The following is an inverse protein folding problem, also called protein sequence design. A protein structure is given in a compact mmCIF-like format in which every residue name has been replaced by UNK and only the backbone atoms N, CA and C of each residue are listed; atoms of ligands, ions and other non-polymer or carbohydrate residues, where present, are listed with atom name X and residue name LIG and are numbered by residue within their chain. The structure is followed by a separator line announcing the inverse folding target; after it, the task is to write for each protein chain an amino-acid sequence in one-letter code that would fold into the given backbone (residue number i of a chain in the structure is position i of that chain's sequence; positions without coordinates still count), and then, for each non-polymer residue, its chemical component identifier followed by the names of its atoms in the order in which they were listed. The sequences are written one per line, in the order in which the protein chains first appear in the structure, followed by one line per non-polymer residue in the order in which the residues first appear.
data_IF_473354763192
#
_entry.id   IF_473354763192
#
_cell.length_a   1.000
_cell.length_b   1.000
_cell.length_c   1.000
_cell.angle_alpha   90.00
_cell.angle_beta   90.00
_cell.angle_gamma   90.00
#
_symmetry.space_group_name_H-M   'P 1'
#
loop_
_entity.id
_entity.type
_entity.pdbx_description
1 polymer ?
#
# COMPACT_ATOMS: atom_id res chain seq x y z
N UNK A 1 11.61 -14.62 0.91
CA UNK A 1 10.79 -13.40 0.82
C UNK A 1 10.00 -14.13 -0.52
N UNK A 2 8.89 -13.81 -0.98
CA UNK A 2 7.87 -14.50 -2.03
C UNK A 2 8.70 -14.38 -3.32
N UNK A 3 9.62 -13.61 -3.57
CA UNK A 3 10.03 -13.37 -5.18
C UNK A 3 11.25 -14.12 -4.88
N UNK A 4 11.94 -14.54 -4.26
CA UNK A 4 13.24 -15.41 -4.10
C UNK A 4 13.47 -15.87 -5.73
N UNK A 5 14.84 -15.36 -6.23
CA UNK A 5 15.28 -15.62 -7.27
C UNK A 5 14.38 -15.11 -8.63
N UNK A 6 13.54 -14.23 -8.18
CA UNK A 6 13.04 -13.32 -9.31
C UNK A 6 13.72 -12.44 -9.65
N UNK A 7 13.88 -11.75 -10.92
CA UNK A 7 14.31 -10.59 -11.05
C UNK A 7 13.70 -9.38 -11.40
N UNK A 8 11.97 -9.37 -11.92
CA UNK A 8 10.16 -8.78 -11.92
C UNK A 8 9.35 -9.44 -11.04
N UNK A 9 8.66 -8.82 -10.81
CA UNK A 9 7.18 -9.11 -10.82
C UNK A 9 6.14 -8.11 -11.61
N UNK A 10 5.04 -8.87 -12.03
CA UNK A 10 4.20 -8.07 -12.68
C UNK A 10 3.28 -7.18 -11.56
N UNK A 11 3.19 -6.07 -11.91
CA UNK A 11 1.98 -5.12 -11.00
C UNK A 11 0.92 -6.27 -10.48
N UNK A 12 0.25 -7.31 -11.36
CA UNK A 12 -0.86 -8.06 -10.98
C UNK A 12 -0.24 -9.49 -10.41
N UNK A 13 1.05 -9.43 -10.19
CA UNK A 13 1.35 -10.34 -8.87
C UNK A 13 1.88 -9.60 -7.51
N UNK A 14 1.60 -8.99 -7.64
CA UNK A 14 2.52 -8.18 -5.93
C UNK A 14 0.78 -8.90 -5.14
N UNK A 15 0.11 -9.27 -4.51
CA UNK A 15 -0.32 -9.88 -4.03
C UNK A 15 0.07 -10.54 -2.70
N UNK A 16 0.91 -11.37 -3.13
CA UNK A 16 1.67 -12.63 -2.13
C UNK A 16 2.53 -11.30 -0.86
N UNK A 17 3.35 -10.23 -1.53
CA UNK A 17 4.05 -9.38 -0.35
C UNK A 17 2.38 -8.46 0.10
N UNK A 18 2.14 -8.17 -0.90
CA UNK A 18 0.58 -7.59 -0.02
C UNK A 18 0.17 -8.06 1.08
N UNK A 19 0.05 -9.47 0.68
CA UNK A 19 -1.13 -10.43 1.84
C UNK A 19 0.15 -10.43 2.83
N UNK A 20 1.36 -10.81 2.86
CA UNK A 20 2.27 -10.64 3.87
C UNK A 20 2.10 -9.60 4.83
N UNK A 21 2.41 -8.52 4.23
CA UNK A 21 2.34 -7.47 4.91
C UNK A 21 1.05 -6.76 5.43
N UNK A 22 -0.04 -7.06 5.14
CA UNK A 22 -1.02 -6.59 5.95
C UNK A 22 -1.59 -8.14 7.22
N UNK A 23 -0.92 -9.11 6.86
CA UNK A 23 -1.13 -10.37 7.98
C UNK A 23 0.17 -9.79 9.03
N UNK A 24 1.02 -9.20 9.03
CA UNK A 24 1.93 -8.92 9.97
C UNK A 24 1.36 -7.44 10.42
N UNK A 25 0.60 -6.67 10.34
CA UNK A 25 -0.30 -5.85 10.53
C UNK A 25 -1.25 -6.23 11.38
N UNK A 26 -2.01 -7.51 10.74
CA UNK A 26 -2.99 -7.54 11.78
C UNK A 26 -2.33 -8.16 12.68
N UNK A 27 -1.30 -9.39 12.65
CA UNK A 27 -0.75 -10.01 14.34
C UNK A 27 -0.33 -9.08 15.10
N UNK A 28 0.01 -7.70 14.50
CA UNK A 28 0.62 -6.57 15.40
C UNK A 28 -0.20 -5.61 15.93
N UNK A 29 -1.71 -5.68 15.34
CA UNK A 29 -3.51 -4.67 15.48
C UNK A 29 -3.36 -4.00 16.82
N UNK A 30 -3.33 -4.91 17.89
CA UNK A 30 -3.22 -4.48 19.01
C UNK A 30 -2.26 -2.98 19.49
N UNK A 31 -0.94 -3.26 18.64
CA UNK A 31 0.55 -2.14 19.45
C UNK A 31 0.03 -1.08 18.24
N UNK A 32 -0.37 -1.59 16.54
CA UNK A 32 -0.79 -0.35 15.90
C UNK A 32 -1.94 0.30 16.50
N UNK A 33 -3.37 0.09 17.06
CA UNK A 33 -4.20 0.88 17.60
C UNK A 33 -3.64 1.59 18.89
N UNK A 34 -2.68 1.40 19.79
CA UNK A 34 -2.02 1.49 20.99
C UNK A 34 -1.03 3.14 20.68
N UNK A 35 -0.37 2.92 19.50
CA UNK A 35 0.80 3.56 18.83
C UNK A 35 -0.44 4.61 18.49
N UNK A 36 -1.32 4.74 17.66
CA UNK A 36 -2.25 5.65 17.06
C UNK A 36 -3.04 6.26 17.74
N UNK A 37 -3.19 5.77 18.54
CA UNK A 37 -4.42 6.68 19.95
C UNK A 37 -3.29 7.82 21.09
N UNK A 38 -2.25 7.23 20.64
CA UNK A 38 -1.32 7.71 21.92
C UNK A 38 -0.30 9.00 20.82
N UNK A 39 0.17 8.26 19.75
CA UNK A 39 0.85 9.19 18.68
C UNK A 39 0.22 9.27 17.01
N UNK A 40 -0.85 10.04 17.21
CA UNK A 40 -1.41 10.33 15.88
C UNK A 40 -0.68 10.73 14.39
N UNK A 41 -0.17 9.45 13.65
CA UNK A 41 0.12 10.21 12.43
C UNK A 41 1.69 9.54 12.28
N UNK A 42 2.34 9.44 13.62
CA UNK A 42 4.07 9.03 13.97
C UNK A 42 4.12 7.51 13.40
N UNK A 43 3.08 7.11 13.14
CA UNK A 43 3.82 5.41 12.59
C UNK A 43 3.01 5.63 11.40
N UNK A 44 2.28 6.56 10.83
CA UNK A 44 1.95 6.31 9.18
C UNK A 44 3.54 7.20 8.82
N UNK A 45 3.92 7.79 9.54
CA UNK A 45 5.19 8.87 8.75
C UNK A 45 6.75 7.35 8.86
N UNK A 46 6.62 6.66 9.86
CA UNK A 46 7.08 5.50 10.14
C UNK A 46 7.07 4.42 9.34
N UNK A 47 5.91 4.11 8.90
CA UNK A 47 5.29 3.08 7.67
C UNK A 47 5.88 3.60 6.64
N UNK A 48 5.15 4.86 6.33
CA UNK A 48 5.79 5.72 4.56
C UNK A 48 7.52 5.41 4.66
N UNK A 49 8.53 6.17 5.59
CA UNK A 49 9.57 6.52 5.53
C UNK A 49 10.23 4.70 5.21
N UNK A 50 9.97 3.93 6.31
CA UNK A 50 10.22 2.12 6.15
C UNK A 50 9.72 1.63 4.65
N UNK A 51 8.69 1.92 4.30
CA UNK A 51 8.30 1.54 2.57
C UNK A 51 9.36 2.45 1.61
N UNK A 52 9.74 3.41 1.84
CA UNK A 52 10.06 4.11 0.98
C UNK A 52 11.71 3.78 0.59
N UNK A 53 11.99 3.28 2.16
CA UNK A 53 13.48 2.93 2.46
C UNK A 53 13.70 1.59 1.23
N UNK A 54 12.20 0.73 1.69
CA UNK A 54 12.87 -0.37 0.45
C UNK A 54 12.72 -0.32 -0.69
N UNK A 55 11.94 0.35 -1.21
CA UNK A 55 11.34 0.89 -2.57
C UNK A 55 12.68 1.27 -3.02
N UNK A 56 14.02 1.75 -3.03
CA UNK A 56 15.38 2.59 -2.43
C UNK A 56 16.26 2.13 -2.52
N UNK A 57 16.05 1.39 -2.05
CA UNK A 57 17.51 0.09 -1.77
C UNK A 57 17.35 -1.27 -2.31
N UNK A 58 15.92 -2.16 -2.51
CA UNK A 58 16.27 -2.96 -2.92
C UNK A 58 14.84 -3.42 -4.42
N UNK A 59 14.39 -2.55 -4.74
CA UNK A 59 12.97 -2.43 -5.66
C UNK A 59 13.07 -0.87 -6.65
N UNK A 60 12.38 -1.11 -7.77
CA UNK A 60 12.12 -0.27 -8.53
C UNK A 60 11.00 0.08 -9.24
N UNK A 61 10.26 0.68 -9.18
CA UNK A 61 8.41 0.58 -10.22
C UNK A 61 8.89 1.13 -11.47
N UNK A 62 8.50 0.02 -12.56
CA UNK A 62 8.44 0.43 -14.17
C UNK A 62 7.09 0.69 -14.42
N UNK A 63 6.71 1.20 -15.60
CA UNK A 63 5.63 1.86 -15.20
C UNK A 63 5.34 1.08 -17.04
N UNK A 64 4.05 0.25 -17.58
CA UNK A 64 3.93 0.04 -19.23
C UNK A 64 4.58 1.25 -20.02
N UNK A 65 5.15 0.46 -20.74
CA UNK A 65 5.14 1.09 -22.45
C UNK A 65 3.91 2.28 -22.96
N UNK A 66 4.39 3.33 -23.06
CA UNK A 66 3.26 4.45 -23.41
C UNK A 66 2.18 5.24 -22.28
N UNK A 67 2.72 4.74 -21.02
CA UNK A 67 2.38 5.46 -19.84
C UNK A 67 3.01 6.70 -20.33
N UNK A 68 2.45 7.43 -19.39
CA UNK A 68 2.75 9.18 -19.48
C UNK A 68 3.94 9.28 -18.77
N UNK A 69 4.96 10.43 -19.03
CA UNK A 69 6.25 10.56 -18.18
C UNK A 69 5.71 11.20 -17.01
N UNK A 70 6.19 10.00 -15.59
CA UNK A 70 6.38 10.38 -14.43
C UNK A 70 7.30 10.65 -13.96
N UNK A 71 7.53 11.43 -13.06
CA UNK A 71 8.57 11.75 -12.31
C UNK A 71 8.80 10.68 -10.92
N UNK A 72 9.48 9.66 -11.49
CA UNK A 72 9.86 8.80 -10.19
C UNK A 72 9.61 9.24 -8.82
N UNK A 73 9.94 9.75 -8.28
CA UNK A 73 9.88 10.70 -6.92
C UNK A 73 8.31 11.30 -6.43
N UNK A 74 7.94 11.53 -7.77
CA UNK A 74 6.48 11.83 -7.25
C UNK A 74 5.44 10.67 -7.50
N UNK A 75 6.02 9.35 -8.77
CA UNK A 75 5.05 8.12 -8.61
C UNK A 75 5.46 7.44 -7.59
N UNK A 76 6.65 7.48 -6.84
CA UNK A 76 6.85 6.54 -5.80
C UNK A 76 6.10 7.28 -3.91
N UNK A 77 6.15 8.25 -4.02
CA UNK A 77 5.31 9.08 -3.08
C UNK A 77 3.81 9.04 -3.55
N UNK A 78 2.89 8.96 -4.62
CA UNK A 78 1.98 8.69 -4.49
C UNK A 78 1.72 6.92 -4.11
N UNK A 79 2.10 6.48 -4.96
CA UNK A 79 2.20 4.67 -4.56
C UNK A 79 2.05 4.62 -2.80
N UNK A 80 3.45 5.13 -2.55
CA UNK A 80 3.21 4.83 -0.85
C UNK A 80 2.27 5.51 0.06
N UNK A 81 1.83 6.81 -0.56
CA UNK A 81 0.67 7.40 0.30
C UNK A 81 -0.12 6.80 0.38
N UNK A 82 -0.71 6.19 -0.76
CA UNK A 82 -2.18 5.31 -1.08
C UNK A 82 -1.93 4.55 -0.66
N UNK A 83 -0.54 3.22 -0.35
CA UNK A 83 -0.53 1.82 0.36
C UNK A 83 -0.90 2.44 1.95
N UNK A 84 -0.27 3.66 2.77
CA UNK A 84 -0.31 3.63 4.00
C UNK A 84 -1.76 4.41 4.35
N UNK A 85 -2.30 5.31 3.41
CA UNK A 85 -4.07 5.55 3.64
C UNK A 85 -4.42 4.63 3.60
N UNK A 86 -4.52 2.86 2.49
CA UNK A 86 -5.50 1.88 2.82
C UNK A 86 -4.74 1.61 4.09
N UNK A 87 -3.77 1.72 5.33
CA UNK A 87 -3.54 0.63 6.04
C UNK A 87 -4.12 2.04 7.37
N UNK A 88 -3.95 3.00 7.18
CA UNK A 88 -4.58 3.81 8.38
C UNK A 88 -6.21 3.76 8.27
N UNK A 89 -6.89 3.74 7.16
CA UNK A 89 -8.23 3.45 7.16
C UNK A 89 -8.61 2.18 7.58
N UNK A 90 -8.03 1.24 7.76
CA UNK A 90 -8.42 -0.29 8.13
C UNK A 90 -7.75 0.06 9.56
N UNK A 91 -7.32 0.85 9.77
CA UNK A 91 -6.76 0.98 11.51
C UNK A 91 -7.86 1.99 12.52
N UNK A 92 -7.72 2.81 11.66
CA UNK A 92 -8.78 3.69 12.09
C UNK A 92 -10.44 2.85 12.29
N UNK A 93 -10.88 2.02 11.29
CA UNK A 93 -12.07 1.51 11.54
C UNK A 93 -12.23 -0.03 12.22
N UNK A 94 -10.86 -0.21 13.01
CA UNK A 94 -10.32 -0.92 14.04
C UNK A 94 -10.16 -2.32 13.44
N UNK A 95 -9.71 -2.41 12.76
CA UNK A 95 -9.19 -3.58 11.67
C UNK A 95 -10.45 -4.50 11.36
N UNK A 96 -11.76 -3.89 11.29
CA UNK A 96 -13.28 -4.93 10.59
C UNK A 96 -12.65 -5.20 9.62
N UNK A 97 -12.06 -5.42 8.77
CA UNK A 97 -12.13 -6.38 7.70
C UNK A 97 -10.75 -7.42 7.89
N UNK A 98 -10.51 -8.48 7.29
CA UNK A 98 -9.14 -9.60 7.70
C UNK A 98 -8.18 -9.43 6.39
N UNK A 99 -6.96 -9.51 7.07
CA UNK A 99 -5.62 -9.16 6.39
C UNK A 99 -5.77 -9.74 4.49
N UNK A 100 -6.46 -11.12 4.37
CA UNK A 100 -6.79 -11.70 3.52
C UNK A 100 -7.36 -10.28 2.51
N UNK A 101 -9.23 -9.75 2.79
CA UNK A 101 -9.61 -8.80 1.94
C UNK A 101 -8.75 -7.55 1.94
N UNK A 102 -8.81 -7.11 2.76
CA UNK A 102 -7.51 -5.69 2.53
C UNK A 102 -6.58 -5.71 1.42
N UNK A 103 -5.70 -6.87 1.74
CA UNK A 103 -4.35 -7.38 0.84
C UNK A 103 -5.21 -7.17 -0.85
N UNK A 104 -6.54 -8.06 -1.04
CA UNK A 104 -7.49 -7.86 -2.05
C UNK A 104 -7.59 -6.54 -2.93
N UNK A 105 -8.13 -5.72 -1.88
CA UNK A 105 -8.87 -4.95 -1.91
C UNK A 105 -7.55 -3.79 -2.46
N UNK A 106 -6.36 -3.41 -1.82
CA UNK A 106 -5.11 -2.87 -2.24
C UNK A 106 -4.67 -3.26 -3.81
N UNK A 107 -4.36 -4.26 -3.72
CA UNK A 107 -4.09 -5.14 -5.19
C UNK A 107 -4.72 -4.52 -6.18
N UNK A 108 -6.44 -4.38 -6.24
CA UNK A 108 -7.47 -4.20 -6.87
C UNK A 108 -6.41 -2.63 -7.06
N UNK A 109 -6.86 -1.94 -6.03
CA UNK A 109 -6.43 -0.45 -6.81
C UNK A 109 -5.41 -0.44 -6.76
N UNK A 110 -4.35 -0.71 -6.95
CA UNK A 110 -2.95 -0.60 -7.84
C UNK A 110 -3.47 -1.35 -8.81
N UNK A 111 -3.76 -2.12 -8.91
CA UNK A 111 -4.25 -2.33 -10.98
C UNK A 111 -5.44 -1.45 -11.77
N UNK A 112 -6.22 -0.66 -10.61
CA UNK A 112 -7.77 -0.39 -11.48
C UNK A 112 -7.15 1.62 -11.74
N UNK A 113 -7.50 1.37 -12.69
CA UNK A 113 -7.75 2.98 -13.53
C UNK A 113 -9.11 3.58 -12.95
N UNK A 114 -9.14 4.70 -12.45
CA UNK A 114 -10.67 5.20 -12.55
C UNK A 114 -10.64 5.64 -13.64
N UNK A 115 -12.55 5.32 -14.06
CA UNK A 115 -12.60 5.56 -15.61
C UNK A 115 -13.35 7.08 -15.52
N UNK A 116 -14.26 7.41 -14.48
CA UNK A 116 -15.03 8.23 -14.44
C UNK A 116 -15.89 8.73 -12.83
N UNK A 117 -16.12 9.95 -12.81
CA UNK A 117 -17.08 10.03 -11.79
C UNK A 117 -18.23 10.76 -11.72
N UNK A 118 -19.07 10.10 -11.39
CA UNK A 118 -20.51 10.62 -11.40
C UNK A 118 -20.79 11.74 -10.38
N UNK A 119 -21.39 12.46 -10.50
CA UNK A 119 -21.97 13.63 -9.35
C UNK A 119 -23.09 13.12 -8.96
N UNK A 120 -23.31 12.89 -7.64
CA UNK A 120 -24.69 12.60 -7.21
C UNK A 120 -25.57 13.95 -7.01
N UNK A 121 -26.52 13.93 -7.90
CA UNK A 121 -27.84 15.13 -7.72
C UNK A 121 -28.68 14.48 -6.71
N UNK A 122 -29.13 15.17 -5.37
CA UNK A 122 -29.55 15.30 -4.44
C UNK A 122 -31.16 15.62 -5.03
#
# INVERSE_FOLDING_TARGET
MPYEGMEQIEATGIYPSTLQLFQHIEHQKRYYLALSSAQRGKTSVELYDTLRRSMREDMHIEMEDGSPPLDYEILLSYQLSATVGVIDYWAETGFKYSAEYMAGQLTALVNSRMDHIVFKRN
#
